data_IF_689802927276
#
_entry.id   IF_689802927276
#
_cell.length_a   1.000
_cell.length_b   1.000
_cell.length_c   1.000
_cell.angle_alpha   90.00
_cell.angle_beta   90.00
_cell.angle_gamma   90.00
#
_symmetry.space_group_name_H-M   'P 1'
#
loop_
_entity.id
_entity.type
_entity.pdbx_description
1 polymer ?
#
# COMPACT_ATOMS: atom_id res chain seq x y z
N UNK A 1 0.11 0.67 -11.48
CA UNK A 1 -0.68 1.37 -10.59
C UNK A 1 -2.35 1.96 -11.38
N UNK A 2 -2.36 2.39 -12.35
CA UNK A 2 -3.32 2.63 -13.17
C UNK A 2 -5.02 1.63 -12.71
N UNK A 3 -4.26 0.22 -13.66
CA UNK A 3 -4.97 -1.03 -13.10
C UNK A 3 -5.59 -1.16 -12.08
N UNK A 4 -4.98 -0.78 -11.30
CA UNK A 4 -5.09 -1.14 -9.29
C UNK A 4 -5.91 -0.20 -9.01
N UNK A 5 -5.75 0.81 -9.70
CA UNK A 5 -6.72 1.76 -8.95
C UNK A 5 -8.33 1.36 -9.80
N UNK A 6 -8.60 1.16 -10.99
CA UNK A 6 -9.54 0.84 -11.66
C UNK A 6 -10.35 0.00 -11.44
N UNK A 7 -9.59 -1.14 -10.76
CA UNK A 7 -10.04 -2.52 -10.06
C UNK A 7 -10.71 -2.04 -9.52
N UNK A 8 -10.03 -1.42 -8.31
CA UNK A 8 -10.80 -1.05 -6.92
C UNK A 8 -12.10 0.01 -7.26
N UNK A 9 -12.36 0.70 -8.29
CA UNK A 9 -13.66 1.44 -8.83
C UNK A 9 -14.59 1.02 -9.22
N UNK A 10 -13.77 -0.13 -10.05
CA UNK A 10 -15.10 -1.00 -10.74
C UNK A 10 -16.37 -1.65 -10.13
N UNK A 11 -16.74 -1.53 -8.87
CA UNK A 11 -17.67 -2.06 -8.53
C UNK A 11 -18.73 -0.88 -8.86
N UNK A 12 -18.41 0.14 -8.61
CA UNK A 12 -19.61 1.18 -8.62
C UNK A 12 -20.34 1.33 -10.34
N UNK A 13 -19.04 0.68 -10.93
CA UNK A 13 -19.58 0.81 -12.48
C UNK A 13 -20.40 -0.70 -12.94
N UNK A 14 -19.92 -1.97 -11.82
CA UNK A 14 -20.52 -2.99 -11.77
C UNK A 14 -21.97 -3.03 -11.36
N UNK A 15 -22.25 -2.45 -10.36
CA UNK A 15 -23.32 -2.36 -9.63
C UNK A 15 -24.58 -1.47 -10.85
N UNK A 16 -23.90 -0.09 -11.03
CA UNK A 16 -24.70 0.97 -12.07
C UNK A 16 -24.88 0.47 -13.25
N UNK A 17 -24.14 -0.96 -13.88
CA UNK A 17 -24.84 -1.31 -15.07
C UNK A 17 -25.66 -2.73 -14.69
N UNK A 18 -25.57 -3.03 -13.57
CA UNK A 18 -26.32 -4.50 -13.33
C UNK A 18 -27.56 -4.06 -13.06
N UNK A 19 -27.85 -3.14 -12.07
CA UNK A 19 -28.76 -2.32 -11.86
C UNK A 19 -30.09 -1.76 -12.85
N UNK A 20 -29.24 -0.91 -14.19
CA UNK A 20 -29.65 -0.70 -15.19
C UNK A 20 -30.11 -1.85 -16.16
N UNK A 21 -29.40 -2.73 -16.28
CA UNK A 21 -29.87 -3.99 -16.90
C UNK A 21 -31.29 -4.50 -16.51
N UNK A 22 -31.31 -4.45 -15.03
CA UNK A 22 -32.17 -5.49 -14.21
C UNK A 22 -33.40 -4.61 -13.57
N UNK A 23 -33.70 -3.36 -14.08
CA UNK A 23 -34.83 -2.12 -13.32
C UNK A 23 -34.45 -2.06 -11.79
N UNK A 24 -33.15 -2.16 -11.11
CA UNK A 24 -33.48 -2.18 -9.65
C UNK A 24 -32.87 -1.09 -9.32
N UNK A 25 -33.57 -1.12 -7.99
CA UNK A 25 -34.22 0.34 -7.11
C UNK A 25 -33.09 1.28 -7.59
N UNK A 26 -32.18 1.48 -7.59
CA UNK A 26 -31.33 2.18 -8.17
C UNK A 26 -30.87 3.22 -9.51
N UNK A 27 -32.05 2.43 -10.40
CA UNK A 27 -32.26 3.06 -11.75
C UNK A 27 -31.92 4.14 -11.56
N UNK A 28 -33.25 4.94 -10.89
CA UNK A 28 -33.53 6.34 -10.75
C UNK A 28 -32.83 7.32 -10.15
N UNK A 29 -32.49 6.71 -8.87
CA UNK A 29 -31.26 7.02 -7.97
C UNK A 29 -30.22 7.70 -8.42
N UNK A 30 -29.25 6.86 -9.27
CA UNK A 30 -28.00 7.60 -9.69
C UNK A 30 -27.88 8.31 -11.28
N UNK A 31 -27.67 8.80 -11.51
CA UNK A 31 -27.36 9.48 -12.79
C UNK A 31 -25.63 9.10 -13.46
N UNK A 32 -25.81 8.67 -14.93
CA UNK A 32 -24.58 8.57 -14.97
C UNK A 32 -23.25 9.78 -14.56
N UNK A 33 -23.65 10.73 -14.76
CA UNK A 33 -22.84 12.29 -14.55
C UNK A 33 -22.31 12.17 -13.03
N UNK A 34 -23.34 11.25 -12.44
CA UNK A 34 -22.98 11.31 -11.07
C UNK A 34 -21.71 10.35 -10.43
N UNK A 35 -22.17 9.12 -11.16
CA UNK A 35 -20.77 7.97 -11.69
C UNK A 35 -20.14 8.08 -11.81
N UNK A 36 -20.42 9.03 -12.75
CA UNK A 36 -18.37 9.29 -13.30
C UNK A 36 -17.75 10.73 -12.39
N UNK A 37 -18.15 11.37 -11.93
CA UNK A 37 -17.56 12.20 -10.88
C UNK A 37 -17.17 11.26 -9.36
N UNK A 38 -18.17 10.42 -8.81
CA UNK A 38 -17.52 10.13 -8.11
C UNK A 38 -16.37 8.72 -7.85
N UNK A 39 -16.21 8.48 -9.35
CA UNK A 39 -15.61 7.57 -10.15
C UNK A 39 -13.99 8.54 -10.12
N UNK A 40 -13.65 9.49 -10.42
CA UNK A 40 -12.94 10.43 -10.66
C UNK A 40 -12.33 11.27 -9.25
N UNK A 41 -13.40 10.83 -8.51
CA UNK A 41 -13.07 11.56 -7.08
C UNK A 41 -12.53 10.12 -6.48
N UNK A 42 -13.09 9.01 -5.96
CA UNK A 42 -12.37 7.56 -5.90
C UNK A 42 -11.07 7.64 -6.45
N UNK A 43 -10.88 7.95 -7.50
CA UNK A 43 -9.09 7.98 -8.43
C UNK A 43 -8.83 8.33 -7.72
N UNK A 44 -8.76 10.19 -7.80
CA UNK A 44 -7.62 11.19 -7.34
C UNK A 44 -7.42 10.60 -5.87
N UNK A 45 -8.28 10.10 -4.88
CA UNK A 45 -7.88 10.14 -3.38
C UNK A 45 -7.10 8.68 -3.26
N UNK A 46 -7.17 7.70 -4.41
CA UNK A 46 -6.49 6.82 -4.16
C UNK A 46 -4.91 7.07 -4.75
N UNK A 47 -5.11 7.83 -6.09
CA UNK A 47 -3.32 8.91 -6.67
C UNK A 47 -2.63 9.45 -5.39
N UNK A 48 -3.89 10.36 -4.60
CA UNK A 48 -3.34 11.23 -3.44
C UNK A 48 -2.71 10.13 -2.68
N UNK A 49 -3.24 9.38 -2.16
CA UNK A 49 -2.65 8.49 -0.83
C UNK A 49 -1.37 7.20 -1.63
N UNK A 50 -1.28 7.06 -2.90
CA UNK A 50 -0.01 6.03 -3.44
C UNK A 50 1.25 7.50 -3.75
N UNK A 51 0.91 8.42 -3.53
CA UNK A 51 1.89 9.68 -4.09
C UNK A 51 3.29 9.40 -2.97
N UNK A 52 3.12 9.23 -1.65
CA UNK A 52 4.09 9.61 -1.08
C UNK A 52 4.67 8.16 -0.58
N UNK A 53 4.51 6.93 -1.10
CA UNK A 53 4.71 5.62 -0.78
C UNK A 53 6.18 5.70 -1.24
N UNK A 54 6.69 5.35 -2.60
CA UNK A 54 8.27 4.84 -3.43
C UNK A 54 9.10 5.44 -2.53
N UNK A 55 10.17 4.33 -2.43
CA UNK A 55 9.69 3.20 -3.30
C UNK A 55 8.94 1.61 -2.82
N UNK A 56 8.07 1.81 -1.66
CA UNK A 56 7.02 0.47 -1.09
C UNK A 56 6.01 0.67 -2.21
N UNK A 57 5.65 -0.51 -2.00
CA UNK A 57 4.65 -0.52 -3.22
C UNK A 57 3.29 0.37 -2.75
N UNK A 58 2.80 1.00 -3.20
CA UNK A 58 1.49 1.98 -3.47
C UNK A 58 0.12 0.90 -3.07
N UNK A 59 -0.24 1.70 -2.07
CA UNK A 59 -1.52 1.35 -1.01
C UNK A 59 -2.50 0.85 -2.30
N UNK A 60 -2.93 1.09 -3.32
CA UNK A 60 -3.97 0.60 -4.36
C UNK A 60 -3.75 -0.85 -4.68
N UNK A 61 -1.95 -0.91 -5.02
CA UNK A 61 -1.74 -2.38 -5.30
C UNK A 61 -1.73 -2.94 -4.45
N UNK A 62 -1.68 -3.11 -2.99
CA UNK A 62 -2.03 -3.61 -1.94
C UNK A 62 -3.19 -4.06 -1.70
N UNK A 63 -4.25 -3.05 -1.58
CA UNK A 63 -5.84 -3.32 -2.06
C UNK A 63 -6.08 -3.84 -3.15
N UNK A 64 -5.42 -3.82 -4.01
CA UNK A 64 -5.98 -4.63 -5.41
C UNK A 64 -5.66 -6.22 -5.08
N UNK A 65 -4.67 -6.73 -4.65
CA UNK A 65 -4.11 -8.10 -4.12
C UNK A 65 -4.96 -8.06 -3.31
N UNK A 66 -5.65 -7.40 -2.17
CA UNK A 66 -6.04 -8.15 -0.80
C UNK A 66 -7.88 -7.97 -1.90
N UNK A 67 -8.36 -7.28 -2.83
CA UNK A 67 -9.35 -7.71 -3.56
C UNK A 67 -9.11 -9.08 -4.09
N UNK A 68 -8.68 -9.11 -4.98
CA UNK A 68 -8.68 -10.82 -5.41
C UNK A 68 -8.50 -11.75 -4.87
N UNK A 69 -7.48 -11.71 -3.71
CA UNK A 69 -7.58 -12.66 -3.10
C UNK A 69 -8.80 -12.92 -2.17
N UNK A 70 -9.82 -11.97 -1.82
CA UNK A 70 -11.12 -12.02 -1.64
C UNK A 70 -12.06 -12.56 -2.48
N UNK A 71 -11.86 -12.35 -3.67
CA UNK A 71 -12.75 -13.11 -5.07
C UNK A 71 -12.20 -14.49 -4.67
N UNK A 72 -10.93 -14.63 -4.85
CA UNK A 72 -10.90 -16.23 -4.54
C UNK A 72 -10.98 -16.71 -3.19
N UNK A 73 -11.42 -16.20 -2.57
CA UNK A 73 -12.36 -16.68 -0.67
C UNK A 73 -13.47 -17.02 -1.27
N UNK A 74 -13.83 -15.94 -1.51
CA UNK A 74 -15.93 -16.09 -2.04
C UNK A 74 -16.26 -16.84 -3.05
N UNK A 75 -14.68 -17.17 -3.81
CA UNK A 75 -15.55 -17.99 -5.17
C UNK A 75 -15.87 -19.00 -4.86
N UNK A 76 -16.05 -19.54 -3.78
CA UNK A 76 -17.05 -20.75 -2.90
C UNK A 76 -18.51 -20.82 -3.22
N UNK A 77 -18.74 -19.71 -2.70
CA UNK A 77 -20.60 -19.49 -2.99
C UNK A 77 -21.03 -19.25 -4.34
N UNK A 78 -20.42 -19.44 -5.42
CA UNK A 78 -20.24 -20.02 -6.88
C UNK A 78 -21.03 -21.25 -6.58
N UNK A 79 -20.14 -22.46 -5.93
CA UNK A 79 -20.87 -23.26 -6.11
C UNK A 79 -22.08 -23.57 -5.11
N UNK A 80 -23.08 -22.65 -4.39
CA UNK A 80 -23.96 -22.26 -3.72
C UNK A 80 -25.35 -21.80 -4.74
N UNK A 81 -24.69 -22.22 -5.85
CA UNK A 81 -25.68 -21.06 -7.00
C UNK A 81 -25.53 -19.75 -6.75
N UNK A 82 -24.78 -18.68 -5.95
CA UNK A 82 -24.42 -17.35 -6.30
C UNK A 82 -24.01 -16.82 -7.38
N UNK A 83 -24.64 -15.69 -7.67
CA UNK A 83 -24.80 -15.26 -8.83
C UNK A 83 -23.49 -14.33 -9.33
N UNK A 84 -22.54 -14.31 -10.20
CA UNK A 84 -21.17 -13.46 -10.69
C UNK A 84 -21.49 -12.28 -9.53
N UNK A 85 -22.63 -11.47 -9.45
CA UNK A 85 -22.78 -10.05 -9.56
C UNK A 85 -22.36 -10.37 -7.75
N UNK A 86 -23.33 -10.85 -7.09
CA UNK A 86 -23.09 -10.96 -5.33
C UNK A 86 -21.89 -11.52 -4.91
N UNK A 87 -21.31 -12.58 -5.35
CA UNK A 87 -19.90 -13.00 -5.68
C UNK A 87 -18.89 -12.32 -5.67
N UNK A 88 -19.02 -11.36 -6.75
CA UNK A 88 -17.98 -9.92 -7.38
C UNK A 88 -18.46 -8.90 -5.96
N UNK A 89 -19.24 -8.35 -5.74
CA UNK A 89 -20.26 -7.08 -4.76
C UNK A 89 -19.48 -7.64 -3.13
N UNK A 90 -19.71 -9.12 -2.93
CA UNK A 90 -19.26 -9.56 -1.74
C UNK A 90 -17.95 -9.25 -1.43
N UNK A 91 -17.11 -9.68 -2.11
CA UNK A 91 -15.10 -9.81 -2.02
C UNK A 91 -15.23 -8.32 -1.85
N UNK A 92 -15.58 -7.25 -3.12
CA UNK A 92 -15.23 -6.03 -3.18
C UNK A 92 -16.00 -5.05 -1.18
N UNK A 93 -16.20 -5.51 -1.10
CA UNK A 93 -17.47 -4.94 0.68
C UNK A 93 -16.72 -5.42 1.39
N UNK A 94 -16.08 -6.91 1.57
CA UNK A 94 -15.10 -7.65 2.24
C UNK A 94 -14.07 -7.01 2.40
N UNK A 95 -13.19 -6.61 1.42
CA UNK A 95 -12.32 -5.38 1.74
C UNK A 95 -12.36 -3.90 1.88
N UNK A 96 -13.63 -2.91 1.77
CA UNK A 96 -13.80 -2.11 2.18
C UNK A 96 -13.84 -2.00 3.38
N UNK A 97 -14.97 -2.84 4.32
CA UNK A 97 -15.39 -2.87 5.60
C UNK A 97 -13.96 -3.09 6.15
N UNK A 98 -12.87 -4.58 5.70
CA UNK A 98 -11.70 -4.39 6.23
C UNK A 98 -11.02 -3.15 6.95
N UNK A 99 -11.14 -2.73 5.45
CA UNK A 99 -10.04 -0.99 5.22
C UNK A 99 -10.78 -0.19 6.12
N UNK A 100 -12.11 -0.26 6.60
CA UNK A 100 -12.57 0.94 7.45
C UNK A 100 -12.21 0.16 8.70
N UNK A 101 -12.50 -0.65 9.12
CA UNK A 101 -11.69 -0.98 10.68
C UNK A 101 -10.30 -0.97 10.90
N UNK A 102 -9.63 -1.31 9.82
CA UNK A 102 -7.95 -1.05 10.05
C UNK A 102 -7.56 0.47 9.92
N UNK A 103 -8.59 1.76 9.43
CA UNK A 103 -8.43 2.51 9.87
C UNK A 103 -8.83 3.60 10.61
N UNK A 104 -9.72 2.74 11.35
CA UNK A 104 -9.95 3.26 12.69
C UNK A 104 -9.10 2.89 14.06
N UNK A 105 -9.09 1.41 13.81
CA UNK A 105 -7.92 1.19 14.55
C UNK A 105 -6.45 1.24 14.95
N UNK A 106 -6.35 1.88 13.33
CA UNK A 106 -4.67 2.55 13.18
C UNK A 106 -4.64 4.09 13.90
N UNK A 107 -5.77 4.36 13.30
CA UNK A 107 -6.41 5.93 14.22
C UNK A 107 -5.82 5.99 15.63
N UNK A 108 -6.67 5.42 16.17
CA UNK A 108 -7.07 4.87 17.55
C UNK A 108 -4.89 4.56 18.13
N UNK A 109 -4.59 3.69 17.21
CA UNK A 109 -3.35 3.03 18.15
C UNK A 109 -1.97 4.21 17.86
N UNK A 110 -1.98 5.35 17.03
CA UNK A 110 -0.92 5.94 16.27
C UNK A 110 -1.24 7.16 17.26
N UNK A 111 -2.55 7.33 18.27
CA UNK A 111 -2.70 8.66 19.08
C UNK A 111 -2.48 7.74 20.87
N UNK A 112 -2.72 6.52 20.76
CA UNK A 112 -2.70 5.90 22.45
C UNK A 112 -1.48 4.88 22.53
N UNK A 113 -1.41 4.41 21.25
CA UNK A 113 -0.46 2.79 21.83
C UNK A 113 1.24 3.10 21.04
N UNK A 114 1.32 3.13 19.93
CA UNK A 114 2.56 3.48 18.96
C UNK A 114 3.02 4.93 19.77
N UNK A 115 2.73 5.65 19.92
CA UNK A 115 4.34 6.71 20.49
C UNK A 115 4.51 6.12 22.08
N UNK A 116 3.86 5.55 22.73
CA UNK A 116 4.13 5.00 24.40
C UNK A 116 4.82 3.06 23.62
N UNK A 117 5.09 2.90 22.57
CA UNK A 117 5.04 1.57 22.65
C UNK A 117 6.55 1.59 22.01
N UNK A 118 6.95 2.48 21.15
CA UNK A 118 8.15 3.06 20.39
C UNK A 118 8.20 3.87 20.50
N UNK A 119 10.06 4.46 21.00
CA UNK A 119 9.96 5.76 20.74
C UNK A 119 10.57 6.32 19.59
N UNK A 120 10.77 5.60 18.16
CA UNK A 120 11.42 5.48 16.86
C UNK A 120 9.96 5.61 16.02
N UNK A 121 9.37 5.36 16.73
CA UNK A 121 7.32 5.45 15.69
C UNK A 121 7.63 6.45 15.17
N UNK A 122 7.58 7.74 15.56
CA UNK A 122 7.46 8.86 14.67
C UNK A 122 8.36 9.23 13.38
N UNK A 123 9.72 8.65 13.29
CA UNK A 123 11.06 8.69 13.03
C UNK A 123 10.61 7.49 11.62
N UNK A 124 10.21 6.47 11.95
CA UNK A 124 9.47 5.33 10.75
C UNK A 124 8.29 5.90 10.27
N UNK A 125 7.50 6.47 10.62
CA UNK A 125 6.15 6.92 10.13
C UNK A 125 6.11 8.10 9.14
N UNK A 126 7.81 9.01 9.27
CA UNK A 126 8.04 10.05 7.94
C UNK A 126 8.43 9.58 7.45
N UNK A 127 9.70 8.14 7.50
CA UNK A 127 9.80 7.09 6.17
C UNK A 127 8.72 6.79 5.43
N UNK A 128 7.47 7.08 5.89
CA UNK A 128 6.65 6.07 4.66
C UNK A 128 5.92 4.58 5.45
N UNK A 129 6.86 4.45 6.37
CA UNK A 129 6.42 3.22 6.90
C UNK A 129 4.92 3.34 7.45
N UNK A 130 4.32 2.29 7.30
CA UNK A 130 2.68 1.88 7.88
C UNK A 130 2.96 0.51 8.53
N UNK A 131 2.51 0.52 9.89
CA UNK A 131 1.82 -0.66 10.23
C UNK A 131 1.00 -1.42 9.45
N UNK A 132 -0.14 -1.33 8.83
CA UNK A 132 -1.19 -1.98 8.11
C UNK A 132 -0.12 -2.51 7.19
N UNK A 133 0.17 -1.57 6.29
CA UNK A 133 0.21 -1.94 4.59
C UNK A 133 1.25 -2.31 4.45
N UNK A 134 2.43 -2.49 5.27
CA UNK A 134 4.12 -2.40 5.00
C UNK A 134 4.06 -4.33 5.69
N UNK A 135 2.97 -4.61 6.94
CA UNK A 135 3.25 -5.84 7.40
C UNK A 135 2.23 -7.22 7.12
N UNK A 136 1.18 -5.91 6.37
CA UNK A 136 0.30 -7.11 6.11
C UNK A 136 0.84 -8.37 4.38
N UNK A 137 0.18 -9.70 4.81
CA UNK A 137 0.48 -10.37 3.63
C UNK A 137 0.26 -10.19 2.31
N UNK A 138 -0.56 -9.39 2.23
CA UNK A 138 -0.87 -8.53 0.45
C UNK A 138 0.45 -7.89 0.18
N UNK A 139 1.29 -7.14 0.90
CA UNK A 139 2.13 -6.50 0.55
C UNK A 139 3.42 -7.41 0.23
N UNK A 140 3.67 -7.72 -1.16
CA UNK A 140 4.80 -8.54 -1.69
C UNK A 140 5.98 -8.06 -1.92
N UNK A 141 6.53 -6.85 -1.32
CA UNK A 141 7.42 -5.75 -0.96
C UNK A 141 8.65 -6.97 -0.30
N UNK A 142 9.81 -7.29 -0.25
CA UNK A 142 10.83 -8.06 0.32
C UNK A 142 10.92 -7.12 1.58
N UNK A 143 11.37 -7.67 2.86
CA UNK A 143 11.65 -7.28 4.14
C UNK A 143 12.51 -5.84 4.04
N UNK A 144 13.28 -5.67 3.05
CA UNK A 144 14.44 -5.26 3.25
C UNK A 144 13.62 -3.67 2.23
N UNK A 145 12.45 -3.83 1.58
CA UNK A 145 11.83 -2.32 0.98
C UNK A 145 10.75 -2.39 1.72
N UNK A 146 10.50 -3.06 2.91
CA UNK A 146 9.61 -3.29 4.10
C UNK A 146 10.21 -1.95 4.90
N UNK A 147 11.08 -2.46 5.38
CA UNK A 147 12.33 -2.26 6.58
C UNK A 147 12.63 -0.54 6.77
N UNK A 148 13.69 -1.01 5.45
CA UNK A 148 14.49 0.25 4.87
C UNK A 148 13.76 1.15 3.81
N UNK A 149 12.60 0.73 3.48
CA UNK A 149 12.56 1.76 2.48
C UNK A 149 12.79 2.28 1.00
N UNK A 150 13.66 0.88 0.53
CA UNK A 150 14.85 0.98 -0.51
C UNK A 150 14.84 -0.01 -1.47
N UNK A 151 14.12 0.29 -3.04
CA UNK A 151 15.03 -0.96 -4.14
C UNK A 151 16.35 -0.77 -3.56
N UNK A 152 16.59 -2.36 -3.86
CA UNK A 152 18.43 -2.39 -3.79
C UNK A 152 19.12 -2.11 -5.29
N UNK A 153 19.84 -1.60 -5.51
CA UNK A 153 20.67 -1.23 -6.80
C UNK A 153 21.14 -2.37 -7.01
N UNK A 154 21.13 -2.58 -8.20
CA UNK A 154 21.86 -3.63 -9.23
C UNK A 154 23.24 -3.83 -8.67
N UNK A 155 24.28 -4.84 -8.11
CA UNK A 155 25.54 -5.13 -7.68
C UNK A 155 25.86 -5.75 -8.96
N UNK A 156 26.87 -4.70 -9.19
CA UNK A 156 27.95 -4.98 -9.96
C UNK A 156 29.24 -5.77 -9.21
N UNK A 157 29.23 -6.96 -9.15
CA UNK A 157 30.99 -7.55 -7.87
C UNK A 157 30.15 -8.28 -6.43
N UNK A 158 30.80 -7.71 -5.76
CA UNK A 158 29.95 -7.59 -4.44
C UNK A 158 28.72 -7.55 -4.19
N UNK A 159 28.04 -8.69 -3.97
CA UNK A 159 26.80 -8.96 -3.48
C UNK A 159 26.53 -8.44 -1.83
N UNK A 160 26.25 -7.81 -1.16
CA UNK A 160 26.17 -7.77 0.10
C UNK A 160 25.25 -8.94 1.08
N UNK A 161 25.27 -9.44 2.08
CA UNK A 161 24.70 -10.80 2.50
C UNK A 161 23.52 -10.02 3.05
N UNK A 162 22.21 -11.25 2.85
CA UNK A 162 20.86 -10.69 2.54
C UNK A 162 20.81 -10.54 4.31
N UNK A 163 21.41 -10.88 5.34
CA UNK A 163 21.07 -10.23 7.10
C UNK A 163 21.61 -8.91 6.87
N UNK A 164 22.33 -8.05 6.50
CA UNK A 164 22.57 -7.11 6.28
C UNK A 164 20.72 -5.72 6.26
N UNK A 165 20.62 -5.30 7.21
CA UNK A 165 19.45 -4.23 7.29
C UNK A 165 19.16 -2.74 7.29
N UNK A 166 20.99 -2.14 7.33
CA UNK A 166 20.76 -0.84 6.93
C UNK A 166 20.83 -0.50 5.46
N UNK A 167 20.84 0.13 4.97
CA UNK A 167 20.80 1.12 4.25
C UNK A 167 21.51 2.33 3.48
N UNK A 168 22.12 2.14 2.68
CA UNK A 168 22.81 3.30 2.15
C UNK A 168 22.47 4.63 1.48
N UNK A 169 22.17 6.06 2.41
CA UNK A 169 20.80 7.14 2.06
C UNK A 169 21.34 7.43 0.75
N UNK A 170 22.60 7.25 -0.18
CA UNK A 170 22.85 7.81 -1.60
C UNK A 170 22.38 6.85 -2.33
N UNK A 171 23.04 5.64 -2.15
CA UNK A 171 23.18 5.10 -3.47
C UNK A 171 21.68 3.57 -3.17
N UNK A 172 21.39 3.48 -1.73
CA UNK A 172 20.68 2.10 -1.63
C UNK A 172 21.01 1.09 -1.55
N UNK A 173 22.69 0.81 -1.37
CA UNK A 173 22.98 -0.18 -1.38
C UNK A 173 23.20 -0.82 0.35
N UNK A 174 22.78 -2.00 0.47
CA UNK A 174 22.68 -2.65 1.93
C UNK A 174 24.60 -2.19 2.33
N UNK A 175 24.17 -2.20 4.21
CA UNK A 175 25.35 -1.79 4.82
C UNK A 175 25.12 -2.72 6.13
N UNK A 176 26.20 -2.98 6.60
CA UNK A 176 26.02 -3.55 7.94
C UNK A 176 25.65 -3.14 9.35
N UNK A 177 26.20 -1.69 8.85
CA UNK A 177 26.35 -0.88 9.83
C UNK A 177 25.30 0.47 9.49
N UNK A 178 24.74 1.04 10.59
CA UNK A 178 24.20 2.64 10.21
C UNK A 178 25.16 3.72 10.13
N UNK A 179 26.80 3.01 10.53
CA UNK A 179 27.46 4.71 10.49
C UNK A 179 28.90 3.84 9.67
N UNK A 180 29.29 5.43 9.32
CA UNK A 180 30.87 4.39 8.37
C UNK A 180 30.39 4.68 6.83
N UNK A 181 31.18 4.34 6.37
CA UNK A 181 31.91 4.60 4.82
C UNK A 181 31.01 3.68 3.75
N UNK A 182 29.77 4.12 3.56
CA UNK A 182 29.35 3.27 2.16
C UNK A 182 30.50 2.37 1.25
N UNK A 183 30.23 0.91 1.17
CA UNK A 183 31.84 0.54 0.32
C UNK A 183 30.90 0.48 -1.37
N UNK A 184 29.78 0.75 -1.44
CA UNK A 184 29.24 0.92 -3.03
C UNK A 184 29.47 2.28 -3.51
N UNK A 185 29.75 3.39 -2.63
CA UNK A 185 29.49 4.72 -2.97
C UNK A 185 30.33 6.23 -2.15
N UNK A 186 30.97 5.33 -1.19
CA UNK A 186 32.08 5.72 -0.77
C UNK A 186 31.40 7.28 0.37
N UNK A 187 29.76 7.31 0.41
CA UNK A 187 29.10 8.61 1.43
C UNK A 187 29.62 7.91 2.52
N UNK A 188 29.63 8.82 3.40
CA UNK A 188 30.75 9.28 4.05
C UNK A 188 32.00 9.06 4.44
N UNK A 189 32.36 9.18 3.72
CA UNK A 189 34.12 9.62 3.45
C UNK A 189 34.71 10.49 4.02
N UNK A 190 34.08 11.99 3.79
CA UNK A 190 34.08 12.95 3.95
C UNK A 190 33.46 13.60 5.77
N UNK A 191 32.95 12.02 5.93
CA UNK A 191 32.46 12.95 6.99
C UNK A 191 30.66 12.83 7.25
N UNK A 192 30.70 13.62 5.90
CA UNK A 192 28.82 14.54 5.67
C UNK A 192 27.60 13.57 6.01
N UNK A 193 27.01 13.67 6.65
CA UNK A 193 26.20 12.98 7.33
C UNK A 193 24.94 13.81 6.69
N UNK A 194 24.84 15.12 5.92
CA UNK A 194 23.55 15.26 5.50
C UNK A 194 22.90 14.50 4.83
N UNK A 195 22.67 13.56 3.69
CA UNK A 195 21.81 13.16 3.34
C UNK A 195 20.99 12.01 3.84
N UNK A 196 21.77 11.24 5.33
CA UNK A 196 21.25 10.62 6.15
C UNK A 196 19.76 11.43 6.82
N UNK A 197 20.12 12.62 7.69
CA UNK A 197 19.52 13.45 8.33
C UNK A 197 18.30 13.87 7.45
N UNK A 198 18.31 14.25 5.94
CA UNK A 198 17.55 14.83 5.24
C UNK A 198 16.58 13.82 5.00
N UNK A 199 17.57 12.47 4.76
CA UNK A 199 16.38 11.30 4.01
C UNK A 199 15.57 10.15 5.01
N UNK A 200 16.22 9.95 6.76
CA UNK A 200 15.86 9.35 7.79
C UNK A 200 15.13 10.37 8.74
N UNK A 201 15.43 11.83 9.04
CA UNK A 201 15.40 12.78 10.20
C UNK A 201 16.34 12.27 11.30
N UNK A 202 16.47 13.20 12.11
CA UNK A 202 16.39 12.58 13.66
C UNK A 202 15.97 12.00 14.45
#
# INVERSE_FOLDING_TARGET
>A
MLVARLFLISPLWVAYFFHETHMGPMHEQMRFSTLLMISVVAFLVLAWKDCGRAPRSAISIIMRNMALTYCVVWSFLLLFGAGYFFWYMISHATLWVILFWQWVAHTIAHHLIYPYADPNYCALRKAGWHPFWDTTIYNHDSELIKDGGFEEPIYEGFVPPAHWRFQCPVCGARQQTNFGVCWNCNYGEDGDESAYYERWGN
#
